data_IF_560714400035
#
_entry.id   IF_560714400035
#
_cell.length_a   1.000
_cell.length_b   1.000
_cell.length_c   1.000
_cell.angle_alpha   90.00
_cell.angle_beta   90.00
_cell.angle_gamma   90.00
#
_symmetry.space_group_name_H-M   'P 1'
#
loop_
_entity.id
_entity.type
_entity.pdbx_description
1 polymer ?
#
# COMPACT_ATOMS: atom_id res chain seq x y z
N UNK A 1 -2.24 -19.24 -23.36
CA UNK A 1 -2.15 -19.33 -21.30
C UNK A 1 -3.37 -19.89 -21.49
N UNK A 2 -3.34 -21.36 -20.70
CA UNK A 2 -4.85 -21.89 -19.75
C UNK A 2 -5.50 -20.57 -19.16
N UNK A 3 -6.71 -20.55 -19.92
CA UNK A 3 -7.62 -19.27 -19.06
C UNK A 3 -8.53 -20.95 -18.28
N UNK A 4 -8.26 -20.36 -16.92
CA UNK A 4 -9.20 -20.93 -15.93
C UNK A 4 -10.66 -20.10 -15.96
N UNK A 5 -11.58 -21.02 -15.11
CA UNK A 5 -12.80 -20.22 -14.95
C UNK A 5 -12.12 -19.45 -13.43
N UNK A 6 -13.26 -18.63 -13.30
CA UNK A 6 -13.32 -17.12 -12.48
C UNK A 6 -13.08 -18.26 -11.39
N UNK A 7 -13.73 -19.66 -10.89
CA UNK A 7 -14.02 -20.43 -9.44
C UNK A 7 -12.85 -21.22 -9.52
N UNK A 8 -11.97 -21.39 -10.59
CA UNK A 8 -10.54 -22.25 -10.32
C UNK A 8 -9.23 -21.11 -10.10
N UNK A 9 -9.62 -20.08 -9.71
CA UNK A 9 -8.78 -19.10 -9.39
C UNK A 9 -8.51 -18.87 -8.00
N UNK A 10 -10.29 -18.79 -7.69
CA UNK A 10 -10.28 -17.88 -6.39
C UNK A 10 -9.59 -19.14 -5.34
N UNK A 11 -9.46 -20.33 -5.08
CA UNK A 11 -8.35 -20.84 -4.52
C UNK A 11 -7.01 -20.89 -4.31
N UNK A 12 -6.40 -20.16 -5.59
CA UNK A 12 -5.25 -20.06 -5.81
C UNK A 12 -5.00 -18.81 -5.50
N UNK A 13 -6.01 -17.55 -5.20
CA UNK A 13 -5.82 -16.19 -4.77
C UNK A 13 -6.03 -16.39 -3.51
N UNK A 14 -6.49 -17.09 -2.96
CA UNK A 14 -6.78 -17.52 -1.29
C UNK A 14 -5.26 -18.33 -0.44
N UNK A 15 -5.22 -18.61 -1.71
CA UNK A 15 -3.73 -18.84 -0.78
C UNK A 15 -2.67 -18.41 -1.34
N UNK A 16 -2.54 -17.19 -1.94
CA UNK A 16 -1.19 -16.33 -2.39
C UNK A 16 -1.33 -14.95 -0.89
N UNK A 17 -2.48 -14.54 -0.68
CA UNK A 17 -2.84 -14.01 0.38
C UNK A 17 -2.78 -14.44 1.80
N UNK A 18 -3.13 -16.03 1.93
CA UNK A 18 -2.83 -16.55 3.25
C UNK A 18 -1.06 -16.86 3.10
N UNK A 19 -0.18 -16.86 2.38
CA UNK A 19 0.95 -17.64 2.04
C UNK A 19 2.32 -16.28 1.88
N UNK A 20 1.22 -15.16 1.80
CA UNK A 20 1.95 -13.55 1.41
C UNK A 20 2.36 -13.08 2.67
N UNK A 21 4.02 -13.98 3.13
CA UNK A 21 5.01 -13.40 4.29
C UNK A 21 6.09 -13.08 3.99
N UNK A 22 7.01 -12.26 4.72
CA UNK A 22 7.83 -11.29 3.98
C UNK A 22 8.50 -9.92 3.52
N UNK A 23 7.30 -9.78 3.48
CA UNK A 23 6.71 -8.01 3.03
C UNK A 23 7.18 -8.42 1.43
N UNK A 24 7.23 -7.04 0.73
CA UNK A 24 6.70 -6.58 -0.31
C UNK A 24 7.74 -7.34 -1.39
N UNK A 25 8.94 -7.64 -1.27
CA UNK A 25 9.57 -8.57 -2.46
C UNK A 25 9.40 -10.06 -2.10
N UNK A 26 9.12 -10.82 -1.14
CA UNK A 26 9.01 -11.83 -0.57
C UNK A 26 7.73 -12.19 -1.55
N UNK A 27 6.24 -11.23 -1.57
CA UNK A 27 5.24 -11.06 -1.97
C UNK A 27 5.27 -11.01 -3.49
N UNK A 28 6.36 -10.23 -4.26
CA UNK A 28 6.49 -10.19 -5.53
C UNK A 28 6.71 -11.78 -5.84
N UNK A 29 7.61 -12.32 -5.29
CA UNK A 29 8.55 -13.89 -5.63
C UNK A 29 7.31 -14.60 -5.63
N UNK A 30 6.68 -14.89 -4.51
CA UNK A 30 5.87 -15.69 -4.59
C UNK A 30 4.78 -15.65 -5.41
N UNK A 31 3.63 -14.51 -5.89
CA UNK A 31 3.23 -14.22 -7.15
C UNK A 31 3.65 -14.78 -8.21
N UNK A 32 5.14 -14.27 -8.04
CA UNK A 32 5.53 -14.64 -9.54
C UNK A 32 5.77 -16.18 -10.10
N UNK A 33 6.20 -16.74 -8.74
CA UNK A 33 6.23 -18.44 -9.05
C UNK A 33 4.65 -18.86 -9.49
N UNK A 34 3.56 -18.22 -8.72
CA UNK A 34 2.09 -19.09 -8.81
C UNK A 34 1.79 -18.77 -10.25
N UNK A 35 2.02 -17.35 -10.58
CA UNK A 35 1.73 -17.16 -11.49
C UNK A 35 2.14 -17.22 -12.84
N UNK A 36 3.12 -16.98 -12.79
CA UNK A 36 4.60 -17.15 -14.19
C UNK A 36 4.56 -18.62 -14.37
N UNK A 37 5.25 -19.17 -13.17
CA UNK A 37 5.90 -20.29 -12.89
C UNK A 37 5.20 -21.96 -13.12
N UNK A 38 4.23 -21.61 -12.07
CA UNK A 38 3.00 -23.10 -11.92
C UNK A 38 1.52 -22.50 -13.03
N UNK A 39 1.15 -21.88 -12.82
CA UNK A 39 -0.09 -21.46 -13.56
C UNK A 39 0.15 -20.86 -15.17
N UNK A 40 1.46 -19.93 -15.22
CA UNK A 40 1.47 -20.31 -16.62
C UNK A 40 0.12 -18.84 -17.21
N UNK A 41 0.02 -18.09 -15.99
CA UNK A 41 -1.44 -16.87 -16.97
C UNK A 41 -0.57 -15.93 -17.19
N UNK A 42 0.95 -15.85 -16.89
CA UNK A 42 1.47 -14.39 -17.59
C UNK A 42 3.20 -15.13 -18.39
N UNK A 43 3.58 -14.43 -19.20
CA UNK A 43 4.91 -14.73 -19.37
C UNK A 43 5.36 -13.60 -18.59
N UNK A 44 7.30 -14.12 -18.29
CA UNK A 44 7.74 -13.12 -17.58
C UNK A 44 7.76 -11.64 -18.38
N UNK A 45 7.77 -11.38 -19.09
CA UNK A 45 8.07 -9.53 -19.87
C UNK A 45 6.63 -8.83 -19.47
N UNK A 46 5.36 -9.91 -19.02
CA UNK A 46 4.28 -8.94 -19.09
C UNK A 46 4.12 -9.03 -17.28
N UNK A 47 4.57 -9.78 -16.86
CA UNK A 47 4.99 -9.78 -15.08
C UNK A 47 5.75 -8.53 -15.14
N UNK A 48 6.70 -8.40 -15.27
CA UNK A 48 7.56 -7.51 -15.41
C UNK A 48 7.13 -5.59 -15.40
N UNK A 49 6.43 -6.24 -16.84
CA UNK A 49 5.66 -4.65 -16.83
C UNK A 49 4.37 -4.83 -15.83
N UNK A 50 4.18 -5.33 -15.55
CA UNK A 50 2.84 -5.25 -14.61
C UNK A 50 3.22 -4.90 -13.27
N UNK A 51 4.72 -5.17 -12.82
CA UNK A 51 5.41 -5.25 -11.75
C UNK A 51 5.11 -3.46 -11.80
N UNK A 52 6.63 -3.22 -13.04
CA UNK A 52 6.15 -1.52 -13.37
C UNK A 52 5.38 -1.15 -13.01
N UNK A 53 3.86 -1.20 -13.75
CA UNK A 53 3.15 -0.28 -13.44
C UNK A 53 2.72 -0.10 -12.52
N UNK A 54 2.37 -1.25 -11.21
CA UNK A 54 1.89 -0.98 -10.14
C UNK A 54 2.90 -0.52 -9.36
N UNK A 55 4.34 -0.30 -9.63
CA UNK A 55 5.09 0.70 -8.87
C UNK A 55 4.81 2.26 -9.10
N UNK A 56 3.93 2.57 -10.19
CA UNK A 56 3.54 3.83 -10.66
C UNK A 56 2.28 4.26 -10.01
N UNK A 57 1.61 3.60 -9.73
CA UNK A 57 0.04 3.81 -8.68
C UNK A 57 0.71 3.77 -7.35
N UNK A 58 -0.20 5.15 -6.75
CA UNK A 58 -0.22 4.93 -5.29
C UNK A 58 -0.77 4.49 -4.51
N UNK A 59 -0.11 3.30 -3.34
CA UNK A 59 -0.80 2.12 -2.59
C UNK A 59 0.25 1.16 -2.56
N UNK A 60 -0.10 -0.29 -2.16
CA UNK A 60 1.14 -1.54 -2.00
C UNK A 60 1.05 -2.09 -3.32
N UNK A 61 1.97 -2.45 -3.97
CA UNK A 61 1.95 -2.82 -4.98
C UNK A 61 1.61 -4.30 -5.02
N UNK A 62 2.20 -5.04 -4.67
CA UNK A 62 2.07 -6.64 -4.03
C UNK A 62 0.58 -6.60 -4.35
N UNK A 63 -0.77 -5.89 -3.90
CA UNK A 63 -2.16 -5.99 -3.69
C UNK A 63 -2.38 -5.63 -5.27
N UNK A 64 -1.90 -4.12 -5.92
CA UNK A 64 -2.02 -4.01 -6.78
C UNK A 64 -1.68 -4.96 -8.41
N UNK A 65 -0.68 -5.28 -8.07
CA UNK A 65 -0.13 -6.23 -8.86
C UNK A 65 -1.45 -8.08 -8.82
N UNK A 66 -1.64 -8.34 -8.00
CA UNK A 66 -2.41 -9.58 -7.61
C UNK A 66 -3.67 -8.88 -8.39
N UNK A 67 -4.54 -7.70 -7.84
CA UNK A 67 -5.59 -6.86 -8.37
C UNK A 67 -5.83 -7.12 -9.93
N UNK A 68 -4.51 -6.27 -10.64
CA UNK A 68 -4.31 -6.39 -12.38
C UNK A 68 -3.90 -8.09 -12.50
N UNK A 69 -3.23 -8.78 -11.99
CA UNK A 69 -3.27 -10.23 -12.38
C UNK A 69 -4.89 -10.66 -12.70
N UNK A 70 -5.63 -10.95 -11.65
CA UNK A 70 -6.81 -10.79 -11.78
C UNK A 70 -7.76 -10.20 -12.11
N UNK A 71 -7.87 -8.89 -13.00
CA UNK A 71 -8.53 -8.66 -14.09
C UNK A 71 -7.90 -8.90 -15.44
N UNK A 72 -6.33 -9.48 -15.41
CA UNK A 72 -5.92 -9.56 -16.73
C UNK A 72 -6.76 -10.93 -16.89
N UNK A 73 -7.11 -11.65 -16.29
CA UNK A 73 -7.80 -12.95 -16.69
C UNK A 73 -9.62 -12.91 -16.59
N UNK A 74 -9.94 -12.04 -15.93
CA UNK A 74 -11.59 -11.95 -15.75
C UNK A 74 -12.17 -10.89 -15.28
N UNK A 75 -11.04 -9.71 -16.12
CA UNK A 75 -11.57 -8.04 -16.01
C UNK A 75 -11.91 -7.71 -14.36
N UNK A 76 -12.93 -6.81 -14.25
CA UNK A 76 -12.99 -6.44 -12.89
C UNK A 76 -13.39 -7.78 -11.93
N UNK A 77 -14.27 -8.44 -12.10
CA UNK A 77 -14.27 -9.10 -11.35
C UNK A 77 -13.36 -10.19 -10.83
N UNK A 78 -12.33 -10.62 -11.53
CA UNK A 78 -11.39 -11.39 -11.50
C UNK A 78 -10.39 -10.42 -10.65
N UNK A 79 -10.13 -9.03 -11.01
CA UNK A 79 -9.28 -7.90 -10.25
C UNK A 79 -9.84 -7.88 -8.48
N UNK A 80 -10.91 -7.83 -8.36
CA UNK A 80 -11.96 -7.67 -7.13
C UNK A 80 -11.09 -9.10 -6.20
N UNK A 81 -12.16 -10.26 -6.95
CA UNK A 81 -11.70 -11.30 -6.35
C UNK A 81 -9.90 -11.48 -5.98
N UNK A 82 -8.94 -11.10 -7.15
CA UNK A 82 -7.71 -11.41 -6.35
C UNK A 82 -7.31 -10.49 -5.43
N UNK A 83 -7.52 -9.48 -5.44
CA UNK A 83 -6.85 -8.13 -4.20
C UNK A 83 -7.60 -8.18 -3.16
N UNK A 84 -9.65 -8.81 -3.27
CA UNK A 84 -9.55 -8.86 -1.78
C UNK A 84 -9.92 -10.16 -1.16
N UNK A 85 -8.92 -10.95 -2.21
CA UNK A 85 -8.56 -12.48 -1.25
C UNK A 85 -7.22 -12.28 -0.57
N UNK A 86 -6.10 -11.38 -1.24
CA UNK A 86 -4.88 -11.26 -1.21
C UNK A 86 -4.98 -10.24 0.35
N UNK A 87 -6.02 -9.38 0.72
CA UNK A 87 -6.05 -8.38 1.75
C UNK A 87 -6.80 -9.16 3.08
N UNK A 88 -7.96 -9.52 2.55
CA UNK A 88 -8.97 -10.25 3.67
C UNK A 88 -8.30 -11.11 4.68
N UNK A 89 -7.57 -11.98 4.36
CA UNK A 89 -6.90 -12.77 5.47
C UNK A 89 -5.43 -12.25 6.46
N UNK A 90 -5.09 -11.25 5.36
CA UNK A 90 -4.23 -10.51 6.67
C UNK A 90 -4.85 -9.61 7.38
N UNK A 91 -6.16 -9.32 6.94
CA UNK A 91 -6.43 -8.18 7.68
C UNK A 91 -7.17 -8.28 9.26
N UNK A 92 -7.88 -10.29 8.84
CA UNK A 92 -8.50 -10.82 9.85
C UNK A 92 -7.35 -11.36 11.00
N UNK A 93 -6.30 -11.43 10.48
CA UNK A 93 -4.71 -11.41 11.63
C UNK A 93 -4.55 -10.41 12.45
N UNK A 94 -4.14 -9.28 11.28
CA UNK A 94 -4.13 -7.82 11.81
C UNK A 94 -5.63 -7.50 13.07
N UNK A 95 -6.34 -7.63 12.59
CA UNK A 95 -7.41 -7.28 13.73
C UNK A 95 -7.61 -7.92 14.73
N UNK A 96 -7.22 -9.17 14.70
CA UNK A 96 -7.15 -10.16 15.78
C UNK A 96 -5.95 -9.86 16.85
N UNK A 97 -5.12 -9.33 16.16
CA UNK A 97 -3.75 -9.07 17.05
C UNK A 97 -3.93 -7.70 17.66
N UNK A 98 -4.90 -6.69 17.12
CA UNK A 98 -5.10 -5.18 17.33
C UNK A 98 -5.92 -5.59 18.59
N UNK A 99 -7.10 -6.40 18.74
CA UNK A 99 -7.75 -6.72 19.42
C UNK A 99 -6.93 -7.07 20.66
N UNK A 100 -5.85 -8.05 20.77
CA UNK A 100 -5.35 -8.68 21.68
C UNK A 100 -4.33 -7.79 22.09
N UNK A 101 -3.78 -6.80 21.45
CA UNK A 101 -2.41 -5.57 21.79
C UNK A 101 -3.40 -4.87 22.86
N UNK A 102 -4.71 -4.52 22.71
CA UNK A 102 -5.67 -3.74 23.33
C UNK A 102 -6.05 -4.20 24.20
N UNK A 103 -6.68 -5.35 24.78
CA UNK A 103 -7.17 -5.88 25.79
C UNK A 103 -6.44 -6.22 26.95
N UNK A 104 -5.65 -7.02 26.10
CA UNK A 104 -4.29 -8.05 27.02
C UNK A 104 -2.81 -7.46 27.36
N UNK A 105 -2.04 -6.61 26.36
CA UNK A 105 -1.20 -5.37 26.59
C UNK A 105 -0.54 -5.71 27.77
N UNK A 106 -1.11 -5.59 28.90
CA UNK A 106 -0.29 -4.91 29.96
C UNK A 106 0.00 -6.37 31.18
N UNK A 107 -0.13 -7.53 30.48
CA UNK A 107 -0.11 -8.53 31.02
C UNK A 107 1.31 -9.09 31.14
N UNK A 108 1.90 -9.33 32.17
CA UNK A 108 3.13 -9.71 32.42
C UNK A 108 3.80 -10.46 31.33
N UNK A 109 3.44 -11.16 31.24
CA UNK A 109 4.27 -12.80 29.82
C UNK A 109 3.88 -11.83 28.55
N UNK A 110 2.99 -11.13 28.01
CA UNK A 110 2.71 -10.49 27.02
C UNK A 110 3.46 -9.48 27.17
N UNK A 111 4.11 -8.67 27.96
CA UNK A 111 4.97 -7.48 27.82
C UNK A 111 5.63 -7.93 27.45
N UNK A 112 6.97 -9.11 27.97
CA UNK A 112 7.79 -10.10 27.71
C UNK A 112 7.98 -10.61 25.90
N UNK A 113 6.67 -10.82 25.97
CA UNK A 113 6.54 -11.62 24.56
C UNK A 113 6.59 -10.22 23.25
N UNK A 114 5.78 -9.01 23.41
CA UNK A 114 6.13 -7.91 22.95
C UNK A 114 7.83 -6.88 23.02
N UNK A 115 8.14 -7.35 24.21
CA UNK A 115 9.61 -6.76 23.91
C UNK A 115 10.47 -7.66 23.43
N UNK A 116 10.17 -9.12 23.47
CA UNK A 116 10.89 -10.06 21.94
C UNK A 116 10.68 -9.81 21.07
N UNK A 117 9.06 -9.42 20.49
CA UNK A 117 8.58 -8.90 19.38
C UNK A 117 9.63 -7.47 18.84
N UNK A 118 9.41 -6.36 19.95
CA UNK A 118 10.01 -5.07 19.43
C UNK A 118 11.55 -5.62 19.52
N UNK A 119 12.56 -6.22 19.72
CA UNK A 119 13.64 -6.45 19.32
C UNK A 119 14.13 -7.05 17.37
N UNK A 120 13.00 -8.37 17.56
CA UNK A 120 12.85 -8.36 16.24
C UNK A 120 12.56 -7.32 15.57
N UNK A 121 11.61 -6.73 15.92
CA UNK A 121 10.90 -5.71 14.82
C UNK A 121 12.09 -4.36 14.30
N UNK A 122 12.58 -4.11 15.44
CA UNK A 122 13.50 -3.51 15.18
C UNK A 122 15.04 -3.97 14.41
N UNK A 123 15.12 -5.29 13.82
CA UNK A 123 15.94 -5.77 13.24
C UNK A 123 15.20 -5.99 11.83
N UNK A 124 14.06 -5.85 11.59
CA UNK A 124 13.15 -6.38 10.35
C UNK A 124 13.36 -4.68 9.78
N UNK A 125 13.22 -3.85 10.96
CA UNK A 125 13.30 -2.09 10.67
C UNK A 125 14.51 -1.91 9.76
N UNK A 126 15.68 -2.04 10.67
CA UNK A 126 17.23 -2.03 10.36
C UNK A 126 17.11 -3.03 8.55
N UNK A 127 16.30 -4.22 8.32
CA UNK A 127 16.55 -4.95 7.38
C UNK A 127 15.68 -4.28 5.99
N UNK A 128 14.70 -3.83 6.32
CA UNK A 128 14.27 -3.40 5.45
C UNK A 128 14.29 -2.45 5.02
N UNK A 129 15.33 -0.81 5.52
CA UNK A 129 15.78 0.07 5.77
C UNK A 129 17.11 0.04 4.56
N UNK A 130 18.03 -1.24 4.94
CA UNK A 130 19.07 -1.39 4.15
C UNK A 130 19.02 -2.04 2.65
N UNK A 131 17.37 -2.62 2.87
CA UNK A 131 16.15 -3.30 1.71
C UNK A 131 16.22 -2.13 0.73
N UNK A 132 15.53 -1.24 1.32
CA UNK A 132 15.21 -0.47 0.20
C UNK A 132 16.27 0.75 -0.57
N UNK A 133 17.39 1.17 0.78
CA UNK A 133 18.73 1.50 0.54
C UNK A 133 19.02 0.89 -0.49
N UNK A 134 19.40 -0.16 -0.58
CA UNK A 134 20.37 -0.95 -1.87
C UNK A 134 19.27 -1.01 -3.16
N UNK A 135 17.88 -0.38 -3.29
CA UNK A 135 17.09 -0.71 -4.17
C UNK A 135 16.70 0.42 -4.53
N UNK A 136 16.80 1.45 -4.07
CA UNK A 136 16.40 2.95 -4.35
C UNK A 136 17.52 3.74 -5.06
N UNK A 137 18.40 3.49 -3.82
CA UNK A 137 19.49 4.48 -3.67
C UNK A 137 21.17 4.16 -4.67
N UNK A 138 20.51 3.92 -5.95
CA UNK A 138 22.07 3.08 -6.68
C UNK A 138 22.53 4.38 -7.62
N UNK A 139 22.58 5.28 -7.46
CA UNK A 139 23.21 6.29 -8.47
C UNK A 139 23.74 7.56 -7.46
N UNK A 140 24.78 8.10 -7.53
CA UNK A 140 25.10 9.58 -7.00
C UNK A 140 24.08 10.37 -6.62
N UNK A 141 23.04 11.11 -7.51
CA UNK A 141 22.00 11.53 -7.64
C UNK A 141 20.86 11.83 -6.49
N UNK A 142 20.55 9.95 -6.41
CA UNK A 142 19.41 9.39 -5.59
C UNK A 142 19.82 9.60 -3.75
N UNK A 143 21.52 9.59 -3.57
CA UNK A 143 22.13 9.59 -2.40
C UNK A 143 22.10 11.36 -2.05
N UNK A 144 21.84 12.21 -2.93
CA UNK A 144 21.58 13.56 -3.36
C UNK A 144 20.30 14.05 -2.41
N UNK A 145 19.15 13.33 -3.62
CA UNK A 145 17.85 13.75 -3.22
C UNK A 145 17.62 13.14 -1.84
N UNK A 146 17.85 11.74 -1.02
CA UNK A 146 17.73 11.50 0.04
C UNK A 146 18.45 12.38 0.98
N UNK A 147 19.53 13.13 0.75
CA UNK A 147 19.96 13.74 2.42
C UNK A 147 19.51 15.07 2.02
N UNK A 148 18.84 15.61 0.96
CA UNK A 148 17.76 16.79 0.33
C UNK A 148 16.74 17.02 1.36
N UNK A 149 16.15 15.21 1.04
CA UNK A 149 14.67 15.26 1.58
C UNK A 149 14.49 14.77 2.94
N UNK A 150 15.72 14.19 3.98
CA UNK A 150 16.09 14.17 5.16
C UNK A 150 16.46 15.36 5.80
N UNK A 151 16.81 16.09 4.97
CA UNK A 151 17.25 17.46 5.96
C UNK A 151 15.77 18.52 5.79
N UNK A 152 14.76 18.71 4.55
CA UNK A 152 13.65 19.02 4.47
C UNK A 152 12.74 18.74 5.83
N UNK A 153 12.73 17.37 5.66
CA UNK A 153 11.68 16.31 7.22
C UNK A 153 12.58 16.67 8.08
N UNK A 154 13.41 16.97 8.22
CA UNK A 154 14.06 16.60 10.13
C UNK A 154 14.22 17.63 10.77
N UNK A 155 15.19 18.82 9.45
CA UNK A 155 15.31 20.41 10.21
C UNK A 155 14.28 21.73 9.99
N UNK A 156 13.57 21.17 8.94
CA UNK A 156 12.53 22.29 8.53
C UNK A 156 11.04 21.82 8.67
N UNK A 157 10.89 20.64 8.87
CA UNK A 157 9.59 19.76 9.49
C UNK A 157 8.61 20.27 8.27
N UNK A 158 9.20 20.08 6.85
CA UNK A 158 8.16 20.19 5.75
C UNK A 158 7.12 19.15 5.56
N UNK A 159 5.99 19.51 5.45
CA UNK A 159 5.22 18.13 5.00
C UNK A 159 5.41 17.05 3.69
N UNK A 160 5.46 15.71 4.12
CA UNK A 160 5.80 14.82 3.64
C UNK A 160 5.52 14.92 2.29
N UNK A 161 4.04 15.18 1.74
CA UNK A 161 3.48 14.75 0.29
C UNK A 161 4.29 16.28 -0.56
N UNK A 162 4.90 17.30 0.20
CA UNK A 162 5.43 18.25 -0.34
C UNK A 162 6.89 17.46 -0.80
N UNK A 163 7.58 17.14 -0.18
CA UNK A 163 8.83 16.31 -0.50
C UNK A 163 8.87 16.07 -1.62
N UNK A 164 8.01 14.86 -1.33
CA UNK A 164 7.49 13.71 -2.68
C UNK A 164 7.24 14.14 -3.57
N UNK A 165 6.78 15.46 -3.96
CA UNK A 165 5.50 16.45 -5.10
C UNK A 165 7.26 16.59 -5.81
N UNK A 166 8.28 17.04 -5.07
CA UNK A 166 9.02 17.66 -5.50
C UNK A 166 10.21 17.41 -5.96
N UNK A 167 10.41 15.99 -5.59
CA UNK A 167 11.35 14.82 -5.88
C UNK A 167 10.69 14.23 -6.93
N UNK A 168 9.26 13.88 -7.85
CA UNK A 168 8.74 13.61 -8.56
C UNK A 168 9.25 14.40 -9.51
N UNK A 169 8.89 15.93 -9.66
CA UNK A 169 8.79 16.77 -10.59
C UNK A 169 10.59 16.78 -10.78
N UNK A 170 11.81 16.73 -9.94
CA UNK A 170 12.46 16.53 -10.33
C UNK A 170 12.95 15.44 -11.42
N UNK A 171 12.59 14.08 -10.93
CA UNK A 171 12.53 13.17 -11.39
C UNK A 171 12.17 12.96 -12.86
N UNK A 172 10.91 13.60 -13.02
CA UNK A 172 10.32 13.59 -14.28
C UNK A 172 11.32 14.71 -15.57
N UNK A 173 11.75 16.14 -15.38
CA UNK A 173 12.60 17.38 -16.09
C UNK A 173 13.91 16.61 -15.84
N UNK A 174 14.36 15.38 -15.28
CA UNK A 174 15.69 15.17 -15.56
C UNK A 174 16.24 13.77 -15.88
N UNK A 175 15.11 12.85 -16.40
CA UNK A 175 15.17 11.69 -17.21
C UNK A 175 15.93 12.12 -18.17
N UNK A 176 16.69 11.09 -17.58
CA UNK A 176 18.77 10.59 -18.62
C UNK A 176 17.85 10.25 -20.48
N UNK A 177 18.54 10.40 -21.25
CA UNK A 177 18.00 10.27 -22.82
C UNK A 177 18.36 8.96 -23.32
N UNK A 178 18.81 8.32 -22.66
CA UNK A 178 19.80 7.37 -23.30
C UNK A 178 19.28 5.69 -23.25
N UNK A 179 17.64 5.43 -23.06
CA UNK A 179 17.35 4.55 -23.50
C UNK A 179 15.88 4.25 -23.86
N UNK A 180 15.08 4.12 -24.86
CA UNK A 180 13.86 4.07 -25.50
C UNK A 180 13.35 2.62 -25.50
N UNK A 181 12.69 2.37 -24.63
CA UNK A 181 11.25 1.04 -24.90
C UNK A 181 10.47 1.78 -26.08
N UNK A 182 10.10 0.92 -27.36
CA UNK A 182 9.47 1.03 -28.05
C UNK A 182 7.93 2.13 -27.76
N UNK A 183 8.68 2.96 -29.25
CA UNK A 183 7.65 4.39 -29.01
C UNK A 183 6.06 4.10 -30.00
N UNK A 184 5.93 2.87 -29.83
CA UNK A 184 4.58 2.38 -30.59
C UNK A 184 3.67 2.14 -30.01
N UNK A 185 3.88 2.06 -28.95
CA UNK A 185 2.45 1.72 -27.89
C UNK A 185 1.04 2.33 -28.37
N UNK A 186 0.15 2.14 -28.98
CA UNK A 186 -1.07 2.01 -29.19
C UNK A 186 -1.91 2.23 -27.67
N UNK A 187 -2.86 3.23 -27.52
CA UNK A 187 -3.60 3.05 -26.51
C UNK A 187 -5.45 3.16 -27.03
N UNK A 188 -5.69 1.77 -27.10
CA UNK A 188 -6.88 1.31 -27.99
C UNK A 188 -7.80 1.50 -26.46
N UNK A 189 -8.16 2.30 -26.01
CA UNK A 189 -9.61 2.56 -24.78
C UNK A 189 -10.03 3.16 -25.30
N UNK A 190 -11.24 3.23 -25.24
CA UNK A 190 -12.36 4.76 -24.91
C UNK A 190 -11.95 5.52 -24.36
N UNK A 191 -12.04 6.88 -24.16
CA UNK A 191 -12.08 7.52 -22.84
C UNK A 191 -13.11 8.21 -22.21
N UNK A 192 -13.98 8.03 -22.70
CA UNK A 192 -15.58 7.61 -21.91
C UNK A 192 -15.59 6.66 -21.09
N UNK A 193 -14.63 5.20 -21.58
CA UNK A 193 -14.87 4.22 -20.66
C UNK A 193 -14.19 4.46 -19.13
N UNK A 194 -13.09 4.92 -19.51
CA UNK A 194 -12.23 5.66 -18.53
C UNK A 194 -12.55 6.73 -17.50
N UNK A 195 -13.25 7.57 -18.40
CA UNK A 195 -13.92 8.29 -17.40
C UNK A 195 -15.07 7.82 -16.20
N UNK A 196 -16.09 6.86 -16.76
CA UNK A 196 -17.01 6.01 -16.29
C UNK A 196 -16.42 5.58 -14.84
N UNK A 197 -15.13 4.42 -15.49
CA UNK A 197 -14.29 3.87 -14.23
C UNK A 197 -13.72 4.68 -13.53
N UNK A 198 -13.28 5.61 -13.67
CA UNK A 198 -12.98 6.82 -12.76
C UNK A 198 -14.02 7.27 -11.54
N UNK A 199 -15.32 7.37 -12.19
CA UNK A 199 -16.32 8.39 -11.69
C UNK A 199 -17.19 7.08 -10.52
N UNK A 200 -17.42 6.24 -11.22
CA UNK A 200 -17.42 5.27 -10.21
C UNK A 200 -16.98 5.16 -9.27
N UNK A 201 -15.43 4.79 -9.77
CA UNK A 201 -15.00 4.12 -7.96
C UNK A 201 -14.48 5.29 -7.17
N UNK A 202 -14.32 6.56 -7.73
CA UNK A 202 -14.72 7.80 -6.76
C UNK A 202 -16.01 7.68 -5.82
N UNK A 203 -16.73 7.84 -6.80
CA UNK A 203 -18.30 7.06 -5.72
C UNK A 203 -18.33 6.13 -4.74
N UNK A 204 -17.92 4.56 -5.34
CA UNK A 204 -17.26 4.12 -4.31
C UNK A 204 -16.42 4.44 -3.30
N UNK A 205 -15.35 4.85 -3.28
CA UNK A 205 -14.60 4.94 -2.62
C UNK A 205 -14.35 6.40 -1.77
N UNK A 206 -15.36 7.19 -2.19
CA UNK A 206 -15.77 8.54 -0.82
C UNK A 206 -17.00 8.41 -0.66
N UNK A 207 -18.27 7.51 -0.98
CA UNK A 207 -19.29 7.56 -0.39
C UNK A 207 -19.70 7.81 0.58
N UNK A 208 -19.05 5.96 1.31
CA UNK A 208 -19.06 5.76 2.61
C UNK A 208 -18.17 7.46 3.53
N UNK A 209 -16.91 6.99 3.46
CA UNK A 209 -16.62 8.27 4.29
C UNK A 209 -17.54 9.79 4.22
N UNK A 210 -17.87 10.29 3.07
CA UNK A 210 -18.55 11.27 2.94
C UNK A 210 -19.97 11.02 4.25
N UNK A 211 -20.67 10.14 3.64
CA UNK A 211 -21.97 9.67 4.89
C UNK A 211 -21.25 9.79 6.22
N UNK A 212 -20.50 8.67 6.36
CA UNK A 212 -20.03 8.85 8.13
C UNK A 212 -19.92 10.18 8.52
N UNK A 213 -18.81 11.10 7.76
CA UNK A 213 -19.01 12.46 8.06
C UNK A 213 -19.78 13.62 8.11
N UNK A 214 -21.18 13.25 7.69
CA UNK A 214 -22.26 13.68 7.74
C UNK A 214 -23.32 13.49 8.97
N UNK A 215 -23.41 12.22 8.85
CA UNK A 215 -24.33 11.34 9.94
C UNK A 215 -23.49 10.67 11.09
N UNK A 216 -22.20 10.68 10.92
CA UNK A 216 -21.82 9.72 12.27
C UNK A 216 -21.54 11.45 13.51
N UNK A 217 -22.46 11.12 14.85
CA UNK A 217 -21.64 11.61 15.71
C UNK A 217 -20.35 12.15 16.33
N UNK A 218 -19.67 11.06 16.44
CA UNK A 218 -18.32 10.59 16.46
C UNK A 218 -17.48 11.00 15.33
N UNK A 219 -16.48 12.47 15.17
CA UNK A 219 -16.23 12.81 14.13
C UNK A 219 -14.64 11.63 14.27
N UNK A 220 -14.30 11.34 14.53
CA UNK A 220 -12.96 10.70 14.80
C UNK A 220 -13.07 9.34 13.97
N UNK A 221 -14.45 8.54 13.35
CA UNK A 221 -14.10 7.63 12.28
C UNK A 221 -14.29 8.67 10.62
N UNK A 222 -15.15 9.74 10.40
CA UNK A 222 -14.49 10.36 9.22
C UNK A 222 -13.61 10.82 9.49
N UNK A 223 -12.58 11.45 10.12
CA UNK A 223 -11.27 12.03 10.42
C UNK A 223 -10.50 10.71 9.92
N UNK A 224 -10.43 9.64 10.31
CA UNK A 224 -9.62 8.43 10.20
C UNK A 224 -10.12 8.13 8.28
N UNK A 225 -11.34 8.03 8.03
CA UNK A 225 -11.54 7.98 6.47
C UNK A 225 -10.38 8.94 5.38
N UNK A 226 -10.82 10.31 6.05
CA UNK A 226 -10.26 11.44 5.28
C UNK A 226 -8.72 10.96 5.12
N UNK A 227 -7.70 10.70 6.61
CA UNK A 227 -6.88 10.89 7.11
C UNK A 227 -6.39 9.16 5.80
N UNK A 228 -6.77 8.50 5.76
CA UNK A 228 -6.03 7.22 5.21
C UNK A 228 -6.33 7.49 3.57
N UNK A 229 -7.20 8.12 3.55
CA UNK A 229 -7.66 8.32 2.15
C UNK A 229 -6.72 9.15 1.21
N UNK A 230 -6.77 10.43 2.19
CA UNK A 230 -4.99 11.04 1.87
C UNK A 230 -3.94 10.32 1.51
N UNK A 231 -3.57 9.47 2.69
CA UNK A 231 -2.16 8.50 2.83
C UNK A 231 -2.02 7.77 1.70
N UNK A 232 -3.47 6.83 1.76
CA UNK A 232 -3.35 6.26 0.00
C UNK A 232 -3.30 6.66 -1.47
N UNK A 233 -3.32 7.60 -1.38
CA UNK A 233 -3.11 8.88 -2.70
C UNK A 233 -1.45 9.51 -3.03
N UNK A 234 -0.93 9.32 -1.42
CA UNK A 234 0.65 9.98 -1.68
C UNK A 234 1.82 8.97 -0.81
N UNK A 235 0.94 7.66 -1.42
CA UNK A 235 1.87 6.21 -0.99
C UNK A 235 2.54 5.91 -2.11
N UNK A 236 3.71 6.73 -2.72
CA UNK A 236 4.04 5.87 -3.73
C UNK A 236 5.72 5.58 -3.55
N UNK A 237 5.97 4.20 -4.11
CA UNK A 237 7.41 3.71 -3.82
C UNK A 237 7.16 2.29 -2.69
N UNK A 238 5.63 1.97 -2.22
CA UNK A 238 5.65 1.24 -1.76
C UNK A 238 4.94 1.25 0.17
N UNK A 239 4.40 0.14 0.67
CA UNK A 239 4.36 0.22 2.13
C UNK A 239 5.18 0.83 2.79
N UNK A 240 6.09 1.43 3.02
CA UNK A 240 7.46 1.99 3.43
C UNK A 240 7.17 3.66 3.71
N UNK A 241 6.96 3.75 2.71
CA UNK A 241 6.75 5.16 2.40
C UNK A 241 5.58 5.80 2.90
N UNK A 242 4.12 5.28 3.37
CA UNK A 242 3.43 4.95 4.44
C UNK A 242 3.63 5.13 5.89
N UNK A 243 4.78 4.41 6.43
CA UNK A 243 5.10 4.23 7.58
C UNK A 243 5.91 5.65 7.81
N UNK A 244 6.54 6.10 6.83
CA UNK A 244 7.49 7.68 7.08
C UNK A 244 6.22 8.44 7.82
N UNK A 245 5.15 8.72 6.35
CA UNK A 245 3.67 9.49 6.76
C UNK A 245 3.27 9.16 7.92
N UNK A 246 2.92 7.88 8.26
CA UNK A 246 1.87 7.66 9.67
C UNK A 246 2.54 7.90 10.72
N UNK A 247 3.60 7.92 10.71
CA UNK A 247 4.82 8.18 12.17
C UNK A 247 4.68 9.32 12.44
N UNK A 248 4.60 10.41 11.09
CA UNK A 248 5.11 12.22 11.58
C UNK A 248 3.02 12.17 11.93
N UNK A 249 1.81 11.89 11.12
CA UNK A 249 0.95 12.56 11.18
C UNK A 249 -0.05 11.32 12.37
N UNK A 250 -0.29 10.11 12.35
CA UNK A 250 -0.97 9.69 13.31
C UNK A 250 -0.09 9.42 14.74
N UNK A 251 1.19 9.99 15.39
CA UNK A 251 1.85 9.93 16.65
C UNK A 251 2.15 11.24 16.81
N UNK A 252 2.55 11.94 15.48
CA UNK A 252 2.79 13.73 16.09
C UNK A 252 1.84 14.56 16.15
N UNK A 253 1.33 14.50 15.13
CA UNK A 253 0.19 15.63 15.11
C UNK A 253 -1.37 15.04 15.37
N UNK A 254 -1.60 13.99 15.49
CA UNK A 254 -2.86 13.49 16.31
C UNK A 254 -3.42 12.68 17.31
N UNK A 255 -1.97 12.32 17.54
CA UNK A 255 -1.73 11.73 19.04
C UNK A 255 -2.61 10.35 18.90
N UNK A 256 -2.95 9.58 18.18
CA UNK A 256 -3.34 8.31 17.97
C UNK A 256 -2.46 6.84 18.65
N UNK A 257 -1.85 7.19 18.50
CA UNK A 257 -0.36 6.86 18.94
C UNK A 257 1.04 6.68 19.46
N UNK A 258 1.12 6.26 20.31
CA UNK A 258 2.60 6.12 20.47
C UNK A 258 4.02 5.72 19.80
N UNK A 259 4.81 6.21 19.56
CA UNK A 259 5.88 5.70 18.81
C UNK A 259 6.27 4.04 19.11
N UNK A 260 6.42 3.90 20.26
CA UNK A 260 5.75 2.42 20.59
C UNK A 260 5.14 1.66 19.75
N UNK A 261 4.09 1.89 19.86
CA UNK A 261 2.80 1.36 19.36
C UNK A 261 2.53 0.81 17.85
N UNK A 262 3.46 2.02 17.37
CA UNK A 262 3.46 2.02 15.97
C UNK A 262 4.68 1.12 15.54
N UNK A 263 5.74 1.29 16.18
CA UNK A 263 6.47 0.02 15.81
C UNK A 263 5.88 -0.98 16.15
N UNK A 264 5.24 -1.41 17.14
CA UNK A 264 5.07 -2.81 17.61
C UNK A 264 3.50 -3.25 16.48
N UNK A 265 2.59 -2.13 15.97
CA UNK A 265 2.06 -2.90 14.86
C UNK A 265 2.52 -2.96 13.32
N UNK A 266 4.25 -2.21 12.90
CA UNK A 266 5.40 -2.56 12.29
C UNK A 266 5.20 -4.08 12.24
N UNK A 267 6.00 -4.46 13.70
CA UNK A 267 6.00 -5.99 13.82
C UNK A 267 5.33 -6.87 13.51
N UNK A 268 3.78 -6.53 14.09
CA UNK A 268 2.27 -7.76 13.87
C UNK A 268 2.46 -7.50 12.42
N UNK A 269 2.51 -6.36 11.20
CA UNK A 269 2.38 -6.18 9.81
C UNK A 269 3.20 -7.29 9.16
N UNK A 270 4.60 -7.14 9.72
CA UNK A 270 5.74 -7.81 9.24
C UNK A 270 5.95 -9.48 9.66
N UNK A 271 5.25 -9.76 10.42
CA UNK A 271 5.02 -11.23 10.96
C UNK A 271 3.50 -11.82 10.30
N UNK A 272 2.58 -11.11 9.59
CA UNK A 272 1.39 -12.14 9.50
C UNK A 272 1.42 -11.89 7.68
N UNK A 273 0.18 -12.42 7.33
CA UNK A 273 0.06 -12.63 5.90
C UNK A 273 -0.36 -11.26 4.92
N UNK A 274 -0.02 -11.34 3.65
CA UNK A 274 -0.86 -10.14 3.36
C UNK A 274 0.12 -8.27 3.38
N UNK A 275 -0.74 -7.50 2.34
CA UNK A 275 0.81 -6.32 2.84
C UNK A 275 1.05 -5.48 3.75
N UNK A 276 2.22 -5.52 3.45
CA UNK A 276 2.81 -5.05 4.85
C UNK A 276 2.10 -3.25 5.43
N UNK A 277 1.20 -2.83 4.51
CA UNK A 277 0.19 -1.60 5.08
C UNK A 277 -0.80 -1.93 5.80
N UNK A 278 -1.05 -3.57 5.93
CA UNK A 278 -2.31 -3.62 7.02
C UNK A 278 -1.93 -2.92 8.21
N UNK A 279 -0.43 -2.87 8.81
CA UNK A 279 -0.29 -1.65 10.05
C UNK A 279 -1.29 -0.33 9.94
N UNK A 280 -1.50 -0.37 8.63
CA UNK A 280 -2.65 1.05 8.60
C UNK A 280 -3.90 0.59 9.65
N UNK A 281 -4.48 -0.34 9.49
CA UNK A 281 -5.48 -1.54 10.26
C UNK A 281 -5.77 -1.28 11.15
N UNK A 282 -4.17 -1.62 11.77
CA UNK A 282 -3.62 -1.54 13.50
C UNK A 282 -4.30 -0.21 13.78
N UNK A 283 -3.56 0.81 12.86
CA UNK A 283 -3.87 2.06 13.83
C UNK A 283 -4.54 2.70 13.83
N UNK A 284 -5.78 2.71 12.89
CA UNK A 284 -7.38 2.95 12.81
C UNK A 284 -7.94 2.42 13.94
N UNK A 285 -7.55 0.79 14.11
CA UNK A 285 -8.40 0.05 15.09
C UNK A 285 -7.83 0.55 16.78
N UNK A 286 -6.83 1.12 16.93
CA UNK A 286 -6.41 1.89 18.64
C UNK A 286 -7.16 3.18 18.33
N UNK A 287 -6.82 4.05 17.13
CA UNK A 287 -7.66 5.27 17.30
C UNK A 287 -8.87 5.50 17.08
N UNK A 288 -9.66 4.10 16.58
CA UNK A 288 -11.56 4.16 17.01
C UNK A 288 -11.35 3.85 17.97
N UNK A 289 -10.89 2.38 18.76
CA UNK A 289 -11.75 1.80 19.91
C UNK A 289 -10.81 3.15 21.17
N UNK A 290 -9.78 4.51 21.28
CA UNK A 290 -9.83 5.37 22.07
C UNK A 290 -10.37 6.34 21.96
N UNK A 291 -11.36 6.38 20.80
CA UNK A 291 -11.16 7.75 20.44
C UNK A 291 -12.89 8.76 21.59
N UNK A 292 -13.43 7.66 22.19
CA UNK A 292 -14.55 8.13 23.29
C UNK A 292 -13.97 8.37 24.61
N UNK A 293 -12.64 8.22 24.99
CA UNK A 293 -11.71 8.54 26.12
C UNK A 293 -12.23 7.04 26.91
N UNK A 294 -12.71 5.93 26.68
CA UNK A 294 -12.49 4.82 26.93
C UNK A 294 -11.97 3.21 25.99
N UNK A 295 -12.35 2.34 26.70
CA UNK A 295 -12.35 1.31 25.60
C UNK A 295 -13.69 0.84 25.04
N UNK A 296 -13.50 1.33 23.37
CA UNK A 296 -14.64 1.08 22.51
C UNK A 296 -14.03 -0.05 21.81
N UNK A 297 -15.14 -1.08 22.18
CA UNK A 297 -14.32 -2.47 20.51
C UNK A 297 -14.89 -2.29 19.48
N UNK A 298 -16.26 -1.52 19.55
CA UNK A 298 -17.38 -0.78 18.12
C UNK A 298 -16.92 -0.44 17.20
N UNK A 299 -16.54 0.99 18.18
CA UNK A 299 -15.84 2.10 17.73
C UNK A 299 -14.59 1.82 16.53
N UNK A 300 -13.45 0.69 17.68
CA UNK A 300 -12.60 0.14 16.63
C UNK A 300 -12.24 -0.30 15.84
N UNK A 301 -13.77 -1.71 15.49
CA UNK A 301 -13.87 -2.60 14.57
C UNK A 301 -14.22 -1.14 13.52
N UNK A 302 -15.35 -0.57 12.99
CA UNK A 302 -15.75 0.36 12.69
C UNK A 302 -14.31 1.38 12.04
N UNK A 303 -13.32 1.46 12.74
CA UNK A 303 -12.43 2.20 12.66
C UNK A 303 -11.39 1.57 11.61
N UNK A 304 -11.17 0.17 12.10
CA UNK A 304 -10.76 -1.11 10.96
C UNK A 304 -10.91 -0.71 10.08
N UNK A 305 -11.88 -0.99 9.83
CA UNK A 305 -13.38 -1.22 8.57
C UNK A 305 -13.08 -0.08 7.65
N UNK A 306 -13.34 0.70 8.29
CA UNK A 306 -13.34 2.48 7.50
C UNK A 306 -11.65 2.68 7.26
N UNK A 307 -10.33 2.00 7.73
CA UNK A 307 -9.12 1.99 7.21
C UNK A 307 -8.76 1.04 6.12
N UNK A 308 -9.36 -0.15 6.14
CA UNK A 308 -9.22 -1.43 5.27
C UNK A 308 -9.96 -0.43 3.40
N UNK A 309 -11.11 0.28 4.01
CA UNK A 309 -11.29 1.07 2.54
C UNK A 309 -11.10 1.79 2.23
N UNK A 310 -10.53 2.98 2.95
CA UNK A 310 -9.81 4.26 2.65
C UNK A 310 -8.33 3.85 1.68
N UNK A 311 -7.49 2.77 2.46
CA UNK A 311 -6.57 2.29 2.06
C UNK A 311 -6.55 1.75 0.86
N UNK A 312 -7.47 0.92 0.50
CA UNK A 312 -7.59 -0.14 -0.68
C UNK A 312 -8.50 -0.11 -1.63
N UNK A 313 -9.77 0.49 -1.15
CA UNK A 313 -10.43 1.27 -2.35
C UNK A 313 -9.88 2.17 -3.33
N UNK A 314 -8.72 2.45 -3.42
CA UNK A 314 -8.00 3.75 -4.39
C UNK A 314 -7.04 2.50 -5.06
N UNK A 315 -7.10 1.52 -4.47
CA UNK A 315 -5.95 0.46 -5.03
C UNK A 315 -7.00 0.44 -6.54
N UNK A 316 -8.18 -0.41 -6.27
CA UNK A 316 -8.90 -0.42 -7.32
C UNK A 316 -8.84 0.63 -8.38
N UNK A 317 -9.25 1.59 -7.61
CA UNK A 317 -9.58 2.81 -8.74
C UNK A 317 -8.50 2.96 -9.78
N UNK A 318 -7.21 2.60 -9.05
CA UNK A 318 -5.86 2.48 -10.00
C UNK A 318 -5.77 1.88 -11.09
N UNK A 319 -5.65 1.06 -10.20
CA UNK A 319 -5.58 -0.43 -11.39
C UNK A 319 -6.93 -0.46 -12.64
N UNK A 320 -7.91 -0.41 -12.42
CA UNK A 320 -9.29 -0.45 -13.25
C UNK A 320 -9.26 0.36 -14.14
N UNK A 321 -8.35 1.71 -13.71
CA UNK A 321 -8.58 2.98 -14.58
C UNK A 321 -7.01 2.34 -15.56
N UNK A 322 -6.15 2.13 -15.07
CA UNK A 322 -4.52 2.37 -15.30
C UNK A 322 -3.86 0.97 -16.15
N UNK A 323 -4.87 0.01 -16.24
CA UNK A 323 -4.20 -1.53 -16.60
C UNK A 323 -4.71 -1.40 -17.94
N UNK A 324 -5.96 -0.74 -18.75
CA UNK A 324 -5.77 -0.25 -20.19
C UNK A 324 -5.15 -0.27 -20.73
N UNK A 325 -4.04 0.72 -20.21
CA UNK A 325 -3.10 1.85 -20.76
C UNK A 325 -1.84 1.46 -20.05
N UNK A 326 -1.15 0.04 -19.49
CA UNK A 326 -0.25 -0.47 -19.18
C UNK A 326 1.17 -0.33 -19.98
N UNK A 327 0.61 -0.55 -21.73
CA UNK A 327 1.62 -0.73 -22.31
C UNK A 327 2.13 1.03 -22.79
N UNK A 328 1.52 2.00 -22.99
CA UNK A 328 1.68 3.12 -23.05
C UNK A 328 2.29 3.70 -22.12
N UNK A 329 1.64 3.19 -20.26
CA UNK A 329 2.46 4.06 -19.76
C UNK A 329 3.90 3.31 -19.35
N UNK A 330 4.14 2.00 -19.68
CA UNK A 330 5.15 1.45 -19.52
C UNK A 330 6.30 1.74 -20.76
N UNK A 331 5.93 2.33 -21.95
CA UNK A 331 6.60 2.95 -22.46
C UNK A 331 7.76 4.60 -22.13
N UNK A 332 6.69 5.18 -21.52
CA UNK A 332 6.80 6.11 -20.39
C UNK A 332 8.18 6.69 -19.72
N UNK A 333 9.00 6.87 -20.24
CA UNK A 333 10.54 7.10 -19.21
C UNK A 333 10.43 8.05 -18.14
N UNK A 334 9.42 9.70 -18.93
CA UNK A 334 9.76 10.31 -17.76
C UNK A 334 9.02 9.95 -16.51
N UNK A 335 7.68 9.19 -16.33
CA UNK A 335 7.17 8.65 -14.90
C UNK A 335 8.22 7.67 -14.61
N UNK A 336 8.63 6.36 -14.87
CA UNK A 336 9.68 6.17 -14.37
C UNK A 336 10.73 6.78 -14.06
N UNK A 337 11.58 8.01 -14.19
CA UNK A 337 12.02 8.27 -13.71
C UNK A 337 11.74 9.43 -12.72
N UNK A 338 10.78 10.13 -12.79
CA UNK A 338 9.55 10.82 -11.58
C UNK A 338 9.70 9.65 -10.33
N UNK A 339 9.35 8.43 -10.37
CA UNK A 339 9.60 7.28 -9.47
C UNK A 339 10.75 7.06 -8.85
N UNK A 340 11.59 6.76 -9.72
CA UNK A 340 12.88 6.76 -9.02
C UNK A 340 13.48 7.82 -8.40
N UNK A 341 13.17 9.03 -8.59
CA UNK A 341 13.17 10.30 -7.53
C UNK A 341 12.22 10.25 -6.41
N UNK A 342 11.32 10.02 -6.10
CA UNK A 342 9.97 9.81 -5.46
C UNK A 342 10.61 8.66 -4.37
N UNK A 343 10.91 7.58 -4.84
CA UNK A 343 11.50 6.48 -3.93
C UNK A 343 12.53 6.56 -3.55
N UNK A 344 13.96 7.35 -3.71
CA UNK A 344 15.13 7.85 -3.63
C UNK A 344 14.72 8.66 -2.75
N UNK A 345 14.03 9.65 -2.57
CA UNK A 345 13.45 10.58 -1.62
C UNK A 345 12.87 9.95 -0.21
N UNK A 346 11.42 8.93 -0.36
CA UNK A 346 11.28 7.96 0.89
C UNK A 346 12.60 7.18 1.33
#
# INVERSE_FOLDING_TARGET
MPQPSLMQTLPIWARIGMLSFGGPAAQIALMHRVIVDEQKWMREREYLNALAFCMLLPGPEAMQLATYSGWRLHGIRGGLAAGLLFVLPGAAVILALAAIYLLYGDVPWLQALFLGIKAAVLVIVLEALLRVTKRSLTQTRHWLIAGLSFFSLFCLSLPFPLVILVAGIYGFWFASLEHSPNRDAKVDVSPLRSLATILIWLLIWWAPILVVAHFAESGVLAEIGIFFSKLATVTFGGAYAVLAYMAQDAVEAKHWLSATEMMDGLGLAETTPGPLILVTEFVGFLAGARASGGLDLEAGLAAAGMTLWATFAPCFLWVFTGAPYIEWIASKRRLSAALAAISAAV
#
